data_IF_101685783308
#
_entry.id   IF_101685783308
#
_cell.length_a   1.000
_cell.length_b   1.000
_cell.length_c   1.000
_cell.angle_alpha   90.00
_cell.angle_beta   90.00
_cell.angle_gamma   90.00
#
_symmetry.space_group_name_H-M   'P 1'
#
loop_
_entity.id
_entity.type
_entity.pdbx_description
1 polymer ?
#
# COMPACT_ATOMS: atom_id res chain seq x y z
N UNK A 1 -24.04 9.97 15.76
CA UNK A 1 -24.51 8.91 14.60
C UNK A 1 -23.38 8.77 13.82
N UNK A 2 -22.66 7.41 13.36
CA UNK A 2 -22.24 7.42 12.13
C UNK A 2 -23.15 6.85 11.18
N UNK A 3 -22.96 7.64 10.38
CA UNK A 3 -23.82 7.08 9.34
C UNK A 3 -23.16 6.36 8.08
N UNK A 4 -23.27 4.90 8.09
CA UNK A 4 -22.60 4.20 7.74
C UNK A 4 -22.87 4.46 6.00
N UNK A 5 -21.61 4.89 5.45
CA UNK A 5 -21.61 5.49 3.70
C UNK A 5 -21.78 4.08 3.30
N UNK A 6 -22.81 3.41 2.87
CA UNK A 6 -23.30 2.64 2.59
C UNK A 6 -22.92 2.94 0.92
N UNK A 7 -21.78 2.40 0.54
CA UNK A 7 -21.28 2.31 -1.20
C UNK A 7 -23.04 1.98 -1.68
N UNK A 8 -23.46 2.89 -2.49
CA UNK A 8 -24.98 2.60 -3.07
C UNK A 8 -24.21 1.29 -4.00
N UNK A 9 -24.89 0.14 -4.31
CA UNK A 9 -24.68 -1.42 -4.96
C UNK A 9 -24.84 -0.71 -6.41
N UNK A 10 -24.54 0.37 -7.17
CA UNK A 10 -24.47 1.09 -8.48
C UNK A 10 -22.97 1.20 -8.45
N UNK A 11 -22.45 1.86 -7.53
CA UNK A 11 -21.01 2.42 -7.45
C UNK A 11 -19.82 0.98 -7.65
N UNK A 12 -20.29 -0.07 -6.69
CA UNK A 12 -19.52 -1.27 -6.90
C UNK A 12 -20.11 -2.00 -8.47
N UNK A 13 -21.09 -2.34 -9.27
CA UNK A 13 -21.47 -2.44 -10.65
C UNK A 13 -20.54 -1.91 -11.17
N UNK A 14 -20.76 -0.60 -11.50
CA UNK A 14 -19.71 0.24 -12.29
C UNK A 14 -18.24 0.17 -12.49
N UNK A 15 -18.10 0.09 -10.80
CA UNK A 15 -16.49 -0.73 -10.70
C UNK A 15 -16.03 -1.75 -11.37
N UNK A 16 -17.00 -2.59 -10.72
CA UNK A 16 -16.74 -4.19 -11.25
C UNK A 16 -16.93 -4.17 -12.69
N UNK A 17 -17.95 -3.56 -13.66
CA UNK A 17 -18.23 -3.56 -15.06
C UNK A 17 -16.92 -3.14 -15.61
N UNK A 18 -16.56 -2.20 -15.21
CA UNK A 18 -15.37 -1.41 -15.44
C UNK A 18 -13.94 -2.35 -15.26
N UNK A 19 -13.70 -2.78 -14.64
CA UNK A 19 -12.31 -4.43 -14.73
C UNK A 19 -12.60 -5.33 -14.92
N UNK A 20 -13.70 -5.51 -15.38
CA UNK A 20 -14.38 -7.06 -16.47
C UNK A 20 -14.12 -6.45 -17.55
N UNK A 21 -13.97 -5.36 -17.86
CA UNK A 21 -13.94 -4.60 -19.25
C UNK A 21 -12.42 -4.68 -19.68
N UNK A 22 -11.61 -4.87 -18.84
CA UNK A 22 -10.44 -4.74 -19.37
C UNK A 22 -9.65 -5.81 -19.55
N UNK A 23 -8.68 -5.73 -20.91
CA UNK A 23 -8.33 -7.02 -21.72
C UNK A 23 -6.91 -6.74 -21.36
N UNK A 24 -6.04 -8.00 -21.46
CA UNK A 24 -4.72 -8.00 -21.43
C UNK A 24 -4.59 -8.03 -22.76
N UNK A 25 -3.83 -7.41 -23.51
CA UNK A 25 -2.86 -7.43 -24.92
C UNK A 25 -1.91 -8.63 -25.20
N UNK A 26 -2.25 -9.45 -25.71
CA UNK A 26 -1.35 -10.81 -25.82
C UNK A 26 -0.02 -10.05 -27.00
N UNK A 27 1.32 -10.30 -26.76
CA UNK A 27 2.02 -9.99 -27.79
C UNK A 27 3.01 -11.15 -27.98
N UNK A 28 3.05 -11.46 -29.42
CA UNK A 28 4.16 -12.81 -30.01
C UNK A 28 5.13 -12.62 -30.20
N UNK A 29 5.56 -10.90 -30.36
CA UNK A 29 6.39 -10.66 -31.16
C UNK A 29 7.47 -9.83 -29.66
N UNK A 30 8.73 -9.70 -30.10
CA UNK A 30 9.52 -8.66 -29.13
C UNK A 30 9.46 -9.42 -28.06
N UNK A 31 9.64 -10.41 -27.66
CA UNK A 31 9.51 -10.98 -26.21
C UNK A 31 10.75 -10.96 -25.44
N UNK A 32 10.35 -10.29 -24.70
CA UNK A 32 11.71 -9.53 -23.59
C UNK A 32 11.79 -10.62 -22.03
N UNK A 33 12.79 -11.28 -21.52
CA UNK A 33 12.60 -11.95 -20.35
C UNK A 33 12.09 -10.69 -19.14
N UNK A 34 10.92 -11.32 -18.61
CA UNK A 34 10.24 -10.20 -17.78
C UNK A 34 11.29 -10.16 -16.21
N UNK A 35 11.00 -8.97 -16.26
CA UNK A 35 11.49 -8.64 -14.32
C UNK A 35 10.55 -8.27 -13.27
N UNK A 36 10.52 -8.30 -12.45
CA UNK A 36 9.87 -8.09 -11.11
C UNK A 36 10.02 -6.63 -10.52
N UNK A 37 12.01 -6.64 -10.82
CA UNK A 37 12.43 -5.30 -9.95
C UNK A 37 11.87 -4.34 -10.67
N UNK A 38 11.96 -3.03 -9.33
CA UNK A 38 11.21 -1.69 -9.90
C UNK A 38 12.67 -1.09 -8.99
N UNK A 39 12.98 0.23 -9.94
CA UNK A 39 13.38 1.40 -9.18
C UNK A 39 12.68 2.68 -9.14
N UNK A 40 12.22 2.83 -7.39
CA UNK A 40 11.85 4.13 -6.79
C UNK A 40 12.83 4.68 -6.76
N UNK A 41 12.55 5.81 -6.32
CA UNK A 41 14.19 7.25 -5.77
C UNK A 41 15.39 6.70 -5.73
N UNK A 42 15.96 5.97 -6.60
CA UNK A 42 16.93 5.41 -6.81
C UNK A 42 17.80 4.12 -6.17
N UNK A 43 16.50 3.75 -5.61
CA UNK A 43 16.65 2.53 -4.95
C UNK A 43 15.90 1.04 -6.33
N UNK A 44 16.34 -0.09 -5.87
CA UNK A 44 15.82 -1.33 -6.60
C UNK A 44 15.23 -1.83 -5.69
N UNK A 45 13.98 -2.56 -5.74
CA UNK A 45 12.83 -3.34 -5.05
C UNK A 45 12.59 -4.55 -5.92
N UNK A 46 12.48 -5.64 -5.32
CA UNK A 46 12.36 -6.77 -5.81
C UNK A 46 11.33 -6.65 -6.58
N UNK A 47 10.51 -6.31 -6.56
CA UNK A 47 8.42 -6.36 -6.89
C UNK A 47 7.68 -5.29 -7.14
N UNK A 48 6.93 -4.63 -7.82
CA UNK A 48 6.61 -3.32 -8.06
C UNK A 48 5.38 -3.16 -7.24
N UNK A 49 4.97 -4.48 -6.55
CA UNK A 49 4.10 -4.17 -5.56
C UNK A 49 4.30 -3.92 -4.05
N UNK A 50 3.29 -2.78 -3.87
CA UNK A 50 3.69 -2.14 -2.72
C UNK A 50 2.58 -2.38 -1.70
N UNK A 51 2.85 -2.41 -0.25
CA UNK A 51 2.12 -2.13 1.02
C UNK A 51 0.42 -1.29 0.51
N UNK A 52 -0.55 -1.67 1.27
CA UNK A 52 -1.41 -0.18 1.40
C UNK A 52 -1.02 0.20 3.02
N UNK A 53 -1.44 1.57 2.31
CA UNK A 53 -1.36 2.15 3.77
C UNK A 53 -1.73 2.31 4.69
N UNK A 54 -1.67 1.09 5.37
CA UNK A 54 -2.83 1.13 6.67
C UNK A 54 -2.38 1.72 7.51
N UNK A 55 -3.41 1.90 9.03
CA UNK A 55 -3.21 2.29 10.28
C UNK A 55 -3.97 1.65 11.46
N UNK A 56 -3.72 1.27 12.48
CA UNK A 56 -4.16 1.05 13.45
C UNK A 56 -4.23 -0.36 13.61
N UNK A 57 -3.28 -1.16 13.00
CA UNK A 57 -3.22 -2.69 12.74
C UNK A 57 -2.75 -3.48 14.54
N UNK A 58 -2.34 -2.21 15.41
CA UNK A 58 -2.24 -2.89 16.69
C UNK A 58 -3.68 -3.33 17.31
N UNK A 59 -4.87 -2.91 16.90
CA UNK A 59 -6.57 -3.08 17.19
C UNK A 59 -6.41 -4.72 16.89
N UNK A 60 -6.09 -5.16 15.73
CA UNK A 60 -6.14 -6.26 15.02
C UNK A 60 -5.24 -7.87 15.76
N UNK A 61 -3.93 -7.04 15.67
CA UNK A 61 -2.79 -7.91 16.25
C UNK A 61 -1.63 -7.12 16.96
N UNK A 62 -1.66 -7.87 18.11
CA UNK A 62 -0.53 -7.06 18.85
C UNK A 62 1.03 -7.26 18.05
N UNK A 63 1.74 -5.91 17.82
CA UNK A 63 2.51 -5.29 16.76
C UNK A 63 2.13 -5.21 15.53
N UNK A 64 0.58 -5.12 15.27
CA UNK A 64 0.00 -5.14 13.79
C UNK A 64 1.13 -4.04 12.66
N UNK A 65 1.74 -3.51 13.45
CA UNK A 65 2.24 -2.01 11.99
C UNK A 65 3.83 -2.55 12.00
N UNK A 66 4.72 -3.29 12.87
CA UNK A 66 5.71 -3.17 12.72
C UNK A 66 5.90 -4.53 11.95
N UNK A 67 4.98 -5.66 12.68
CA UNK A 67 4.94 -6.81 11.82
C UNK A 67 4.91 -6.69 10.01
N UNK A 68 3.72 -6.02 9.83
CA UNK A 68 3.65 -5.53 8.53
C UNK A 68 5.03 -5.17 7.86
N UNK A 69 5.42 -3.90 8.42
CA UNK A 69 6.92 -3.59 8.15
C UNK A 69 7.69 -4.83 7.92
N UNK A 70 7.99 -5.39 8.90
CA UNK A 70 8.40 -6.58 8.22
C UNK A 70 8.58 -7.56 7.34
N UNK A 71 7.44 -7.91 7.11
CA UNK A 71 6.74 -8.49 5.61
C UNK A 71 7.14 -7.64 4.46
N UNK A 72 7.00 -6.88 4.09
CA UNK A 72 7.77 -5.56 3.36
C UNK A 72 8.96 -5.74 3.08
N UNK A 73 9.68 -5.56 4.39
CA UNK A 73 10.77 -5.27 4.21
C UNK A 73 11.72 -6.80 3.69
N UNK A 74 11.18 -7.79 4.16
CA UNK A 74 11.52 -9.28 3.61
C UNK A 74 11.61 -9.29 2.15
N UNK A 75 10.15 -8.98 1.80
CA UNK A 75 9.74 -9.69 0.45
C UNK A 75 10.43 -8.34 -0.34
N UNK A 76 11.23 -7.42 -0.41
CA UNK A 76 11.74 -6.14 -1.25
C UNK A 76 10.94 -5.46 -1.43
N UNK A 77 9.78 -5.22 -0.87
CA UNK A 77 8.95 -4.23 -1.33
C UNK A 77 8.76 -2.81 -0.52
N UNK A 78 8.39 -1.81 -1.69
CA UNK A 78 7.68 -0.44 -0.79
C UNK A 78 6.88 -0.31 0.32
N UNK A 79 6.85 -0.19 1.50
CA UNK A 79 5.89 -0.26 2.27
C UNK A 79 5.54 1.39 2.55
N UNK A 80 4.00 1.12 2.49
CA UNK A 80 3.13 2.47 2.77
C UNK A 80 2.83 2.57 4.03
N UNK A 81 2.81 3.32 4.89
CA UNK A 81 2.45 3.63 5.92
C UNK A 81 1.19 4.94 6.26
N UNK A 82 0.05 4.30 6.60
CA UNK A 82 -1.44 5.90 6.86
C UNK A 82 -0.81 6.28 8.22
N UNK A 83 -2.13 6.61 9.22
CA UNK A 83 -1.93 7.52 10.42
C UNK A 83 -1.42 6.37 11.64
N UNK A 84 0.07 7.63 12.24
CA UNK A 84 0.48 6.91 13.53
C UNK A 84 1.06 7.80 14.25
N UNK A 85 1.77 7.61 15.65
CA UNK A 85 2.47 8.20 16.21
C UNK A 85 4.00 8.23 15.16
N UNK A 86 4.87 9.49 16.08
CA UNK A 86 6.24 9.50 15.20
C UNK A 86 6.67 8.28 16.11
N UNK A 87 6.79 7.81 17.56
CA UNK A 87 7.42 6.51 17.96
C UNK A 87 6.71 5.31 16.89
N UNK A 88 5.76 5.09 16.69
CA UNK A 88 5.44 4.14 15.96
C UNK A 88 6.39 4.04 14.91
N UNK A 89 6.42 5.16 14.11
CA UNK A 89 6.89 5.50 12.56
C UNK A 89 8.56 5.26 13.00
N UNK A 90 9.18 5.56 14.16
CA UNK A 90 10.74 5.15 14.17
C UNK A 90 10.75 3.18 14.38
N UNK A 91 9.57 2.98 15.29
CA UNK A 91 9.48 1.21 15.02
C UNK A 91 9.10 0.89 13.72
N UNK A 92 8.47 1.32 12.99
CA UNK A 92 8.90 0.46 11.59
C UNK A 92 9.97 1.11 11.12
N UNK A 93 10.14 1.93 10.69
CA UNK A 93 11.35 2.30 10.17
C UNK A 93 12.98 1.63 10.38
N UNK A 94 12.81 1.21 11.83
CA UNK A 94 13.88 0.39 13.02
C UNK A 94 13.68 -1.17 11.70
N UNK A 95 12.56 -1.48 11.19
CA UNK A 95 12.38 -3.15 10.44
C UNK A 95 13.14 -2.94 9.53
N UNK A 96 13.68 -2.23 9.05
CA UNK A 96 14.04 -1.73 7.93
C UNK A 96 13.78 -1.83 6.35
N UNK A 97 12.54 -1.24 6.50
CA UNK A 97 11.06 -1.32 5.58
C UNK A 97 11.85 -0.24 4.85
N UNK A 98 11.40 -0.10 3.67
CA UNK A 98 11.92 1.43 2.54
C UNK A 98 10.09 2.18 2.75
N UNK A 99 10.07 2.92 3.43
CA UNK A 99 8.72 3.35 4.28
C UNK A 99 8.59 4.61 3.70
N UNK A 100 7.41 5.02 3.21
CA UNK A 100 7.16 6.23 2.38
C UNK A 100 5.46 6.49 3.52
N UNK A 101 5.37 7.29 4.26
CA UNK A 101 4.72 8.05 4.90
C UNK A 101 3.42 8.89 5.10
N UNK A 102 2.05 8.67 4.65
CA UNK A 102 1.43 9.54 4.86
C UNK A 102 1.37 10.16 5.64
N UNK A 103 1.15 12.15 5.16
CA UNK A 103 1.13 12.57 5.97
C UNK A 103 -0.13 13.52 6.05
N UNK A 104 -0.97 13.60 6.44
CA UNK A 104 -2.54 14.70 7.34
C UNK A 104 -2.26 15.98 7.29
N UNK A 105 -2.20 16.48 6.68
CA UNK A 105 -2.69 18.39 6.82
C UNK A 105 -4.22 18.17 7.32
N UNK A 106 -4.58 17.97 8.79
CA UNK A 106 -5.33 18.72 9.43
C UNK A 106 -5.42 19.94 9.59
N UNK A 107 -5.83 21.07 8.97
CA UNK A 107 -6.13 22.24 8.83
C UNK A 107 -7.13 22.48 10.48
N UNK A 108 -6.70 21.35 11.36
CA UNK A 108 -7.39 22.06 12.42
C UNK A 108 -7.43 23.51 13.19
N UNK A 109 -8.39 24.03 13.07
CA UNK A 109 -7.97 25.58 14.31
C UNK A 109 -7.31 26.77 13.69
N UNK A 110 -8.03 27.40 12.97
CA UNK A 110 -7.85 28.79 12.35
C UNK A 110 -9.11 29.19 12.93
#
# INVERSE_FOLDING_TARGET
MKKDMQLTPNSDKITRDYFDSLLIETRYLDAVLPTTEMTLFGETFRTPIMTAALSHLHNTTQNGMTIYAQAAAQSGAVHWVGMGSDEELEEIVATGARTIKIISCNLVGI
#
